data_IF_087432665648
#
_entry.id   IF_087432665648
#
_cell.length_a   1.000
_cell.length_b   1.000
_cell.length_c   1.000
_cell.angle_alpha   90.00
_cell.angle_beta   90.00
_cell.angle_gamma   90.00
#
_symmetry.space_group_name_H-M   'P 1'
#
loop_
_entity.id
_entity.type
_entity.pdbx_description
1 polymer ?
#
# COMPACT_ATOMS: atom_id res chain seq x y z
N UNK A 1 -11.24 -7.34 -35.50
CA UNK A 1 -10.29 -8.18 -34.33
C UNK A 1 -9.62 -6.71 -33.47
N UNK A 2 -10.59 -6.94 -32.00
CA UNK A 2 -9.86 -5.91 -31.01
C UNK A 2 -8.31 -6.03 -30.70
N UNK A 3 -7.73 -5.90 -30.85
CA UNK A 3 -6.13 -6.20 -29.79
C UNK A 3 -6.26 -5.16 -29.20
N UNK A 4 -5.98 -5.65 -27.64
CA UNK A 4 -5.65 -4.52 -26.54
C UNK A 4 -4.36 -4.84 -26.41
N UNK A 5 -3.50 -3.56 -25.85
CA UNK A 5 -1.88 -3.61 -25.16
C UNK A 5 -2.69 -4.48 -23.99
N UNK A 6 -1.52 -5.05 -23.50
CA UNK A 6 -1.47 -5.90 -22.07
C UNK A 6 -0.15 -5.60 -21.55
N UNK A 7 0.07 -5.47 -19.87
CA UNK A 7 1.05 -5.20 -19.71
C UNK A 7 1.82 -6.33 -19.51
N UNK A 8 2.80 -7.47 -20.00
CA UNK A 8 2.94 -8.35 -19.51
C UNK A 8 4.03 -8.97 -19.18
N UNK A 9 4.13 -8.56 -17.91
CA UNK A 9 5.46 -8.42 -16.89
C UNK A 9 5.66 -9.18 -16.01
N UNK A 10 5.43 -10.60 -15.60
CA UNK A 10 5.77 -11.08 -14.51
C UNK A 10 7.06 -11.64 -14.30
N UNK A 11 7.49 -11.36 -12.55
CA UNK A 11 8.65 -11.95 -12.13
C UNK A 11 8.91 -13.13 -12.30
N UNK A 12 10.31 -13.60 -12.77
CA UNK A 12 10.28 -14.96 -12.65
C UNK A 12 10.39 -16.13 -11.46
N UNK A 13 10.18 -15.27 -10.44
CA UNK A 13 9.69 -16.45 -9.55
C UNK A 13 8.56 -15.96 -8.74
N UNK A 14 7.51 -15.30 -9.06
CA UNK A 14 6.33 -15.51 -9.06
C UNK A 14 5.86 -16.71 -9.92
N UNK A 15 5.46 -17.88 -8.80
CA UNK A 15 5.02 -18.73 -9.30
C UNK A 15 3.37 -19.26 -9.27
N UNK A 16 3.08 -19.62 -10.64
CA UNK A 16 1.89 -19.87 -10.50
C UNK A 16 0.92 -20.49 -9.77
N UNK A 17 1.45 -21.63 -8.81
CA UNK A 17 0.98 -22.71 -7.85
C UNK A 17 0.70 -21.86 -6.81
N UNK A 18 1.99 -21.07 -6.15
CA UNK A 18 1.56 -19.84 -4.88
C UNK A 18 0.43 -19.04 -5.23
N UNK A 19 0.37 -18.50 -6.50
CA UNK A 19 -0.55 -17.51 -6.45
C UNK A 19 -1.74 -17.77 -6.80
N UNK A 20 -2.34 -19.54 -6.64
CA UNK A 20 -3.12 -20.02 -7.05
C UNK A 20 -4.07 -20.48 -5.66
N UNK A 21 -3.14 -20.90 -4.88
CA UNK A 21 -3.19 -21.58 -3.45
C UNK A 21 -3.40 -19.65 -3.22
N UNK A 22 -2.58 -19.02 -2.60
CA UNK A 22 -3.07 -17.87 -2.27
C UNK A 22 -4.80 -17.45 -2.73
N UNK A 23 -4.98 -17.66 -3.82
CA UNK A 23 -6.48 -16.94 -4.22
C UNK A 23 -7.18 -17.90 -3.79
N UNK A 24 -7.11 -19.49 -3.28
CA UNK A 24 -8.20 -20.52 -2.72
C UNK A 24 -8.11 -20.17 -1.68
N UNK A 25 -7.19 -19.16 -0.79
CA UNK A 25 -7.04 -18.83 0.69
C UNK A 25 -7.85 -17.74 0.83
N UNK A 26 -7.63 -16.60 0.17
CA UNK A 26 -8.81 -15.52 -0.15
C UNK A 26 -10.37 -15.93 -0.40
N UNK A 27 -10.64 -16.89 -1.07
CA UNK A 27 -11.91 -16.61 -1.36
C UNK A 27 -12.33 -17.69 -0.10
N UNK A 28 -12.17 -18.80 0.65
CA UNK A 28 -12.37 -19.45 1.37
C UNK A 28 -12.54 -18.45 2.49
N UNK A 29 -12.08 -17.59 2.70
CA UNK A 29 -12.02 -16.00 3.95
C UNK A 29 -12.97 -15.36 3.28
N UNK A 30 -13.20 -15.08 2.23
CA UNK A 30 -14.20 -14.37 1.66
C UNK A 30 -16.21 -15.19 1.89
N UNK A 31 -15.75 -16.24 1.57
CA UNK A 31 -16.83 -17.59 1.88
C UNK A 31 -17.52 -17.25 3.03
N UNK A 32 -16.42 -17.06 4.14
CA UNK A 32 -16.68 -17.20 5.56
C UNK A 32 -17.59 -16.10 5.89
N UNK A 33 -17.25 -14.78 4.87
CA UNK A 33 -17.84 -13.38 5.11
C UNK A 33 -16.50 -12.42 6.18
N UNK A 34 -15.11 -12.99 6.25
CA UNK A 34 -14.46 -12.61 7.20
C UNK A 34 -13.73 -11.53 6.52
N UNK A 35 -13.94 -10.45 7.10
CA UNK A 35 -13.50 -8.69 6.54
C UNK A 35 -11.71 -8.85 6.36
N UNK A 36 -11.21 -8.44 4.74
CA UNK A 36 -10.12 -8.40 4.14
C UNK A 36 -9.09 -7.03 4.66
N UNK A 37 -8.10 -7.24 5.46
CA UNK A 37 -7.53 -5.85 5.50
C UNK A 37 -6.26 -6.23 5.14
N UNK A 38 -5.88 -4.99 3.94
CA UNK A 38 -4.75 -5.26 3.10
C UNK A 38 -4.11 -4.63 3.69
N UNK A 39 -2.46 -4.30 4.49
CA UNK A 39 -1.52 -3.26 4.21
C UNK A 39 -0.30 -3.48 3.75
N UNK A 40 0.14 -2.13 3.62
CA UNK A 40 1.62 -1.97 2.89
C UNK A 40 2.12 -0.50 2.81
N UNK A 41 3.73 -0.50 3.02
CA UNK A 41 4.14 1.15 2.87
C UNK A 41 4.24 1.41 1.38
N UNK A 42 4.48 2.57 1.71
CA UNK A 42 4.73 3.69 0.42
C UNK A 42 5.49 5.07 0.88
N UNK A 43 6.34 5.23 -0.10
CA UNK A 43 7.54 6.18 -0.06
C UNK A 43 6.85 7.76 -0.34
N UNK A 44 6.84 8.68 -0.37
CA UNK A 44 6.24 9.82 -0.68
C UNK A 44 7.51 10.93 -0.49
N UNK A 45 8.35 11.20 -1.87
CA UNK A 45 9.24 12.25 -1.95
C UNK A 45 9.04 13.66 -1.34
N UNK A 46 9.42 14.57 -0.80
CA UNK A 46 8.75 15.72 -0.33
C UNK A 46 8.52 16.34 -1.50
N UNK A 47 9.69 16.60 -2.66
CA UNK A 47 8.97 16.75 -4.21
C UNK A 47 8.64 16.05 -4.69
N UNK A 48 7.31 16.26 -5.30
CA UNK A 48 6.77 15.47 -6.31
C UNK A 48 6.13 15.93 -7.38
N UNK A 49 7.26 16.76 -8.13
CA UNK A 49 7.23 17.72 -9.41
C UNK A 49 6.06 16.88 -10.83
N UNK A 50 5.21 17.72 -11.31
CA UNK A 50 4.41 17.18 -12.65
C UNK A 50 5.42 16.72 -13.79
N UNK A 51 5.60 15.42 -14.25
CA UNK A 51 6.09 15.23 -14.94
C UNK A 51 5.79 15.30 -16.43
N UNK A 52 4.58 15.82 -16.82
CA UNK A 52 4.11 15.75 -18.00
C UNK A 52 3.37 17.22 -17.95
N UNK A 53 2.92 18.25 -19.10
CA UNK A 53 2.06 19.11 -18.81
C UNK A 53 1.36 19.62 -19.93
N UNK A 54 1.02 20.62 -20.28
CA UNK A 54 0.36 20.48 -22.39
C UNK A 54 0.88 22.20 -22.39
N UNK A 55 1.69 22.05 -23.58
CA UNK A 55 1.45 23.70 -24.07
C UNK A 55 1.65 23.40 -25.08
N UNK A 56 1.02 24.50 -26.20
CA UNK A 56 0.79 24.85 -27.72
C UNK A 56 1.83 23.90 -28.59
N UNK A 57 1.41 23.40 -29.72
CA UNK A 57 2.50 22.92 -30.39
C UNK A 57 3.65 23.35 -30.91
N UNK A 58 5.17 23.21 -30.60
CA UNK A 58 6.41 23.76 -30.78
C UNK A 58 6.87 24.41 -29.57
N UNK A 59 6.03 24.78 -28.49
CA UNK A 59 6.43 25.66 -27.60
C UNK A 59 6.90 24.52 -26.39
N UNK A 60 7.94 24.74 -25.24
CA UNK A 60 8.62 24.04 -24.43
C UNK A 60 6.87 24.51 -23.19
N UNK A 61 6.98 23.47 -22.82
CA UNK A 61 5.86 23.21 -21.41
C UNK A 61 7.12 23.40 -20.39
N UNK A 62 6.90 24.48 -19.31
CA UNK A 62 7.83 24.43 -17.73
C UNK A 62 7.43 23.69 -17.08
N UNK A 63 8.01 22.97 -15.80
CA UNK A 63 7.56 22.74 -14.57
C UNK A 63 8.68 23.04 -13.62
N UNK A 64 8.07 23.65 -12.47
CA UNK A 64 8.45 23.82 -11.15
C UNK A 64 9.65 22.37 -10.52
N UNK A 65 10.48 22.33 -10.33
CA UNK A 65 10.64 21.15 -9.46
C UNK A 65 12.08 22.23 -8.66
N UNK A 66 11.58 21.48 -7.18
CA UNK A 66 12.36 22.00 -5.58
C UNK A 66 13.76 21.37 -5.21
N UNK A 67 14.11 21.51 -6.14
CA UNK A 67 15.72 20.96 -5.72
C UNK A 67 16.55 20.43 -4.08
N UNK A 68 15.91 21.82 -3.51
CA UNK A 68 16.17 21.55 -2.22
C UNK A 68 15.66 20.52 -1.10
N UNK A 69 14.14 20.58 -1.81
CA UNK A 69 13.33 19.65 -1.20
C UNK A 69 13.60 17.99 -1.05
N UNK A 70 14.54 17.92 -0.19
CA UNK A 70 15.14 16.13 0.14
C UNK A 70 14.27 15.57 1.09
N UNK A 71 14.29 13.90 1.08
CA UNK A 71 13.84 13.41 1.55
C UNK A 71 12.39 12.89 1.02
N UNK A 72 11.70 11.88 1.85
CA UNK A 72 10.26 11.37 1.48
C UNK A 72 9.97 10.93 3.54
N UNK A 73 8.66 10.79 2.98
CA UNK A 73 7.68 10.76 3.85
C UNK A 73 7.48 9.08 3.88
N UNK A 74 7.81 8.39 4.91
CA UNK A 74 6.87 6.68 4.74
C UNK A 74 5.23 6.60 5.28
N UNK A 75 4.89 5.61 4.55
CA UNK A 75 3.30 5.34 5.07
C UNK A 75 3.23 4.36 5.16
N UNK A 76 2.61 4.04 6.16
CA UNK A 76 1.81 2.81 6.73
C UNK A 76 0.42 2.18 6.51
N UNK A 77 0.02 1.94 5.53
CA UNK A 77 -1.48 1.93 5.81
C UNK A 77 -2.63 0.75 5.93
N UNK A 78 -3.50 0.63 6.30
CA UNK A 78 -4.50 -0.45 6.14
C UNK A 78 -5.46 0.01 5.37
N UNK A 79 -5.95 -0.66 4.47
CA UNK A 79 -7.02 -0.72 3.25
C UNK A 79 -8.20 -2.05 3.28
N UNK A 80 -9.33 -1.40 4.37
CA UNK A 80 -10.76 -2.33 4.57
C UNK A 80 -12.26 -1.90 3.53
N UNK A 81 -12.50 -2.93 2.82
CA UNK A 81 -13.46 -2.33 1.65
C UNK A 81 -13.28 -1.31 0.90
N UNK A 82 -11.99 -0.97 0.23
CA UNK A 82 -12.04 -0.28 -0.54
C UNK A 82 -11.51 1.67 -0.35
N UNK A 83 -11.95 1.40 1.22
CA UNK A 83 -11.16 2.50 2.16
C UNK A 83 -9.82 2.36 2.81
N UNK A 84 -9.36 3.40 3.03
CA UNK A 84 -8.22 3.33 3.84
C UNK A 84 -8.99 3.22 5.53
N UNK A 85 -8.56 2.40 6.22
CA UNK A 85 -8.72 1.97 7.94
C UNK A 85 -8.42 3.15 8.57
N UNK A 86 -7.00 3.35 8.28
CA UNK A 86 -5.79 3.68 8.97
C UNK A 86 -4.81 4.06 8.09
N UNK A 87 -4.04 5.36 8.91
CA UNK A 87 -2.97 5.45 7.66
C UNK A 87 -1.86 6.08 8.90
N UNK A 88 -0.53 5.85 8.33
CA UNK A 88 0.30 7.00 9.56
C UNK A 88 1.27 7.08 8.97
N UNK A 89 2.15 8.51 9.25
CA UNK A 89 3.22 9.12 8.96
C UNK A 89 4.57 9.04 9.64
N UNK A 90 5.68 8.65 8.37
CA UNK A 90 7.10 8.10 9.17
C UNK A 90 8.03 9.08 8.71
N UNK A 91 8.44 9.89 9.29
CA UNK A 91 9.65 10.73 8.92
C UNK A 91 10.88 9.81 8.90
N UNK A 92 11.02 8.79 9.48
CA UNK A 92 12.19 7.64 9.74
C UNK A 92 12.20 6.19 8.69
N UNK A 93 13.22 5.61 8.39
CA UNK A 93 12.65 4.69 7.70
C UNK A 93 11.73 3.66 9.02
N UNK A 94 10.82 2.86 8.41
CA UNK A 94 10.26 1.75 8.80
C UNK A 94 11.06 0.55 8.83
N UNK A 95 11.03 0.12 9.89
CA UNK A 95 11.72 -1.07 10.92
C UNK A 95 10.98 -1.95 11.22
N UNK A 96 11.36 -3.45 11.99
CA UNK A 96 10.33 -4.16 12.10
C UNK A 96 9.82 -3.60 13.64
N UNK A 97 10.08 -2.56 14.68
CA UNK A 97 9.66 -2.52 15.48
C UNK A 97 9.04 -1.46 15.15
N UNK A 98 8.72 -0.47 14.62
CA UNK A 98 8.00 0.45 14.35
C UNK A 98 7.21 0.09 13.80
N UNK A 99 7.14 -1.20 12.46
CA UNK A 99 5.83 -2.03 11.73
C UNK A 99 5.33 -2.45 13.54
N UNK A 100 6.00 -3.22 14.16
CA UNK A 100 4.87 -4.01 15.10
C UNK A 100 4.40 -3.33 16.22
N UNK A 101 5.19 -2.40 16.38
CA UNK A 101 3.96 -0.73 17.26
C UNK A 101 2.61 -1.06 16.58
N UNK A 102 2.70 -0.53 15.42
CA UNK A 102 1.94 0.24 14.57
C UNK A 102 1.10 -0.63 14.33
N UNK A 103 1.35 -2.23 14.03
CA UNK A 103 0.34 -3.40 14.15
C UNK A 103 -0.56 -3.42 15.64
N UNK A 104 0.40 -2.45 16.85
CA UNK A 104 -0.56 -3.59 18.08
C UNK A 104 -1.14 -2.08 18.49
N UNK A 105 -0.60 -1.08 17.87
CA UNK A 105 -1.08 0.30 18.78
C UNK A 105 -2.23 0.93 18.00
N UNK A 106 -1.95 0.78 16.61
CA UNK A 106 -2.99 1.54 15.87
C UNK A 106 -3.83 0.56 15.31
N UNK A 107 -3.11 -0.54 14.60
CA UNK A 107 -4.41 -1.24 13.46
C UNK A 107 -4.78 -2.31 14.21
N UNK A 108 -4.28 -3.33 15.29
CA UNK A 108 -5.74 -4.02 15.66
C UNK A 108 -6.79 -3.53 16.70
N UNK A 109 -6.43 -2.06 17.01
CA UNK A 109 -7.66 -1.91 17.83
C UNK A 109 -8.58 -1.02 16.84
N UNK A 110 -8.88 -0.82 15.90
CA UNK A 110 -9.62 -0.58 14.76
C UNK A 110 -10.21 -1.95 13.87
N UNK A 111 -9.79 -2.77 13.90
CA UNK A 111 -9.90 -4.39 13.13
C UNK A 111 -11.45 -4.47 13.60
N UNK A 112 -12.09 -4.77 12.57
CA UNK A 112 -13.36 -5.97 12.69
C UNK A 112 -13.07 -6.87 13.28
N UNK A 113 -13.83 -7.66 14.32
CA UNK A 113 -13.51 -9.39 14.62
C UNK A 113 -13.48 -10.08 13.45
N UNK A 114 -12.33 -11.36 13.94
CA UNK A 114 -12.03 -11.72 13.03
C UNK A 114 -11.87 -11.77 11.97
N UNK A 115 -11.15 -10.25 11.39
CA UNK A 115 -10.40 -9.87 10.49
C UNK A 115 -9.14 -10.84 10.00
N UNK A 116 -9.14 -11.17 8.52
CA UNK A 116 -7.50 -11.62 7.98
C UNK A 116 -7.15 -10.29 7.06
N UNK A 117 -5.92 -10.45 8.28
CA UNK A 117 -4.75 -9.25 7.31
C UNK A 117 -4.08 -9.99 6.22
N UNK A 118 -3.60 -8.86 5.40
CA UNK A 118 -3.09 -9.65 4.34
C UNK A 118 -2.37 -8.34 3.67
N UNK A 119 -0.76 -8.85 4.28
CA UNK A 119 0.50 -8.30 3.88
C UNK A 119 1.43 -8.75 3.15
N UNK A 120 2.67 -7.83 2.48
CA UNK A 120 3.60 -8.26 1.12
C UNK A 120 4.25 -9.66 2.55
N UNK A 121 5.66 -10.11 1.91
CA UNK A 121 6.28 -11.14 2.58
C UNK A 121 7.74 -10.49 2.93
N UNK A 122 8.09 -9.27 3.03
CA UNK A 122 8.74 -8.24 3.44
C UNK A 122 10.09 -8.99 4.52
N UNK A 123 10.72 -8.72 4.79
CA UNK A 123 11.73 -9.63 6.32
C UNK A 123 10.58 -9.05 7.13
N UNK A 124 11.54 -7.77 7.43
CA UNK A 124 10.65 -6.94 8.63
C UNK A 124 9.26 -7.11 9.37
N UNK A 125 8.06 -7.64 8.15
CA UNK A 125 7.29 -8.51 8.34
C UNK A 125 7.05 -9.49 9.42
N UNK A 126 8.27 -10.43 9.39
CA UNK A 126 8.09 -11.78 10.37
C UNK A 126 8.13 -11.86 11.85
N UNK A 127 8.05 -10.71 12.14
CA UNK A 127 8.44 -11.06 13.34
C UNK A 127 7.62 -11.39 14.23
N UNK A 128 7.96 -12.15 15.02
CA UNK A 128 7.18 -13.53 16.27
C UNK A 128 6.33 -12.92 16.97
N UNK A 129 6.84 -11.75 17.25
CA UNK A 129 6.16 -10.75 18.63
C UNK A 129 4.69 -10.75 17.78
N UNK A 130 4.84 -9.67 16.81
CA UNK A 130 3.85 -9.17 16.12
C UNK A 130 2.90 -10.21 15.38
N UNK A 131 2.92 -11.72 14.76
CA UNK A 131 2.74 -12.59 14.27
C UNK A 131 1.80 -13.09 15.47
N UNK A 132 2.09 -13.12 16.99
CA UNK A 132 1.19 -13.47 18.16
C UNK A 132 0.48 -12.84 18.56
N UNK A 133 0.74 -11.16 18.43
CA UNK A 133 -0.31 -10.46 19.20
C UNK A 133 -1.50 -10.23 17.60
N UNK A 134 -1.34 -10.13 16.51
CA UNK A 134 -2.39 -10.37 15.53
C UNK A 134 -3.35 -11.59 15.70
N UNK A 135 -3.00 -13.12 16.38
CA UNK A 135 -3.64 -14.28 16.50
C UNK A 135 -4.16 -14.66 17.73
N UNK A 136 -3.25 -13.57 19.12
CA UNK A 136 -4.19 -13.42 20.24
C UNK A 136 -5.44 -12.51 20.53
N UNK A 137 -5.08 -11.53 18.86
CA UNK A 137 -6.55 -10.62 19.19
C UNK A 137 -7.51 -11.27 18.43
N UNK A 138 -7.55 -12.40 17.53
CA UNK A 138 -8.61 -13.56 17.12
C UNK A 138 -9.02 -12.96 15.82
N UNK A 139 -7.14 -12.88 14.95
CA UNK A 139 -6.76 -12.13 13.62
C UNK A 139 -6.19 -13.14 12.90
N UNK A 140 -6.39 -13.28 11.62
CA UNK A 140 -6.02 -14.35 10.97
C UNK A 140 -4.59 -13.51 9.72
N UNK A 141 -3.29 -14.01 9.58
CA UNK A 141 -2.21 -13.60 9.26
C UNK A 141 -2.14 -14.11 7.83
N UNK A 142 -2.02 -13.81 6.96
CA UNK A 142 -2.04 -14.06 5.75
C UNK A 142 -0.96 -13.37 4.54
N UNK A 143 0.19 -13.84 4.18
CA UNK A 143 1.09 -13.22 3.61
C UNK A 143 0.65 -13.39 1.73
N UNK A 144 1.47 -12.34 1.45
CA UNK A 144 1.16 -12.23 -0.52
C UNK A 144 2.03 -13.38 -0.72
N UNK A 145 1.77 -14.33 -1.95
CA UNK A 145 3.02 -14.81 -2.98
C UNK A 145 4.28 -13.68 -3.00
N UNK A 146 4.91 -14.63 -3.06
CA UNK A 146 6.03 -13.07 -3.37
C UNK A 146 6.09 -12.81 -4.66
N UNK A 147 6.11 -11.29 -5.14
CA UNK A 147 6.60 -10.90 -6.58
C UNK A 147 5.04 -10.43 -6.76
N UNK A 148 3.83 -10.84 -6.09
CA UNK A 148 2.49 -10.31 -6.36
C UNK A 148 1.92 -9.24 -6.00
N UNK A 149 2.60 -8.28 -6.09
CA UNK A 149 1.35 -6.32 -5.89
C UNK A 149 0.41 -6.44 -6.37
N UNK A 150 0.21 -7.02 -7.44
CA UNK A 150 -1.16 -6.77 -7.78
C UNK A 150 -2.31 -7.58 -7.47
N UNK A 151 -1.93 -8.08 -6.16
CA UNK A 151 -2.84 -8.84 -5.30
C UNK A 151 -3.20 -8.44 -4.57
N UNK A 152 -2.16 -6.95 -3.94
CA UNK A 152 -2.26 -5.97 -3.13
C UNK A 152 -3.52 -4.64 -3.32
N UNK A 153 -4.69 -4.66 -3.41
CA UNK A 153 -5.28 -3.32 -3.98
C UNK A 153 -5.19 -2.09 -3.45
N UNK A 154 -3.93 -1.76 -1.90
CA UNK A 154 -3.78 -0.96 -1.67
C UNK A 154 -2.75 -0.18 -2.05
N UNK A 155 -2.07 -1.05 -3.54
CA UNK A 155 -1.07 -0.06 -4.46
C UNK A 155 -1.83 0.31 -4.89
N UNK A 156 -3.36 0.56 -5.48
CA UNK A 156 -4.06 1.59 -6.21
C UNK A 156 -4.17 3.06 -5.68
N UNK A 157 -4.01 2.72 -4.08
CA UNK A 157 -4.58 3.48 -2.98
C UNK A 157 -3.30 4.67 -3.15
N UNK A 158 -2.03 4.00 -3.03
CA UNK A 158 -1.06 5.18 -3.37
C UNK A 158 -0.39 5.21 -4.82
N UNK A 159 -1.09 4.79 -5.85
CA UNK A 159 -1.03 5.45 -6.91
C UNK A 159 -1.97 6.75 -7.10
N UNK A 160 -3.14 6.17 -6.68
CA UNK A 160 -3.92 7.60 -6.33
C UNK A 160 -3.25 8.39 -5.54
N UNK A 161 -2.96 8.15 -4.15
CA UNK A 161 -2.40 9.54 -3.04
C UNK A 161 -1.05 10.49 -4.16
N UNK A 162 -0.51 9.68 -4.68
CA UNK A 162 0.49 9.91 -5.90
C UNK A 162 0.08 10.69 -6.59
N UNK A 163 -0.85 10.65 -7.55
CA UNK A 163 -1.38 11.19 -8.56
C UNK A 163 -2.30 12.75 -8.03
N UNK A 164 -2.75 12.53 -7.11
CA UNK A 164 -3.28 13.83 -6.35
C UNK A 164 -2.71 14.67 -6.14
N UNK A 165 -1.29 14.48 -5.19
CA UNK A 165 -0.46 15.32 -4.75
C UNK A 165 0.52 15.98 -6.58
N UNK A 166 0.76 15.15 -6.90
CA UNK A 166 1.38 15.72 -8.25
C UNK A 166 0.50 16.94 -8.82
N UNK A 167 -0.99 16.30 -8.60
CA UNK A 167 -1.23 17.16 -9.73
C UNK A 167 -2.27 18.35 -8.23
N UNK A 168 -2.14 18.84 -7.58
CA UNK A 168 -2.60 19.85 -6.33
C UNK A 168 -1.51 20.00 -5.55
N UNK A 169 -0.19 19.74 -5.39
CA UNK A 169 0.81 19.83 -4.39
C UNK A 169 0.47 19.82 -3.28
N UNK A 170 1.03 20.78 -2.13
CA UNK A 170 0.82 20.72 -0.85
C UNK A 170 1.80 19.82 0.09
N UNK A 171 1.48 19.78 1.38
CA UNK A 171 1.79 19.06 1.95
C UNK A 171 1.81 17.06 2.38
N UNK A 172 2.33 16.59 2.68
CA UNK A 172 1.68 14.77 2.80
C UNK A 172 0.66 14.72 3.75
N UNK A 173 0.68 15.12 4.87
CA UNK A 173 -0.48 15.07 5.54
C UNK A 173 -1.47 15.45 5.73
N UNK A 174 -1.75 16.45 4.75
CA UNK A 174 -3.00 17.80 4.32
C UNK A 174 -3.56 16.36 3.06
N UNK A 175 -2.56 15.91 1.90
CA UNK A 175 -2.94 14.83 1.37
C UNK A 175 -3.65 13.61 1.68
N UNK A 176 -4.01 12.90 3.22
CA UNK A 176 -4.45 12.30 3.63
C UNK A 176 -5.27 12.69 4.19
N UNK A 177 -5.28 13.96 5.24
CA UNK A 177 -6.62 14.48 5.81
C UNK A 177 -7.84 14.70 4.64
N UNK A 178 -7.46 15.44 3.61
CA UNK A 178 -8.30 15.97 2.75
C UNK A 178 -8.56 15.55 1.94
N UNK A 179 -8.51 14.45 1.47
CA UNK A 179 -8.21 13.61 -0.02
C UNK A 179 -8.11 12.33 -0.10
N UNK A 180 -8.02 11.36 0.82
CA UNK A 180 -7.41 10.08 1.04
C UNK A 180 -8.58 9.25 1.48
N UNK A 181 -8.49 9.73 3.37
CA UNK A 181 -8.90 9.43 4.25
C UNK A 181 -10.84 9.80 4.20
#
# INVERSE_FOLDING_TARGET
MGITYKKNLQHPKATPEKRSTFCEEVQKHTEESRPLVFIDESGFAHDMPRLYGYAIKGQRCFGTHDWGAKGRTNVIGALLFGALLTVSLFQTNVNTEIFSSWVTEDLIPKLPTNSVIVMDNASFHKGVAMKKAIEDAGHTLLYLPPYSPDFNPIEKKWAQAKSIRRRVGGSIDGLFEEHIL
#
